data_IF_607874970834
#
_entry.id   IF_607874970834
#
_cell.length_a   1.000
_cell.length_b   1.000
_cell.length_c   1.000
_cell.angle_alpha   90.00
_cell.angle_beta   90.00
_cell.angle_gamma   90.00
#
_symmetry.space_group_name_H-M   'P 1'
#
loop_
_entity.id
_entity.type
_entity.pdbx_description
1 polymer ?
#
# COMPACT_ATOMS: atom_id res chain seq x y z
N UNK A 1 34.49 -57.16 41.77
CA UNK A 1 34.56 -55.03 41.62
C UNK A 1 34.87 -54.65 41.07
N UNK A 2 35.41 -54.65 39.37
CA UNK A 2 35.65 -53.75 38.79
C UNK A 2 34.98 -52.54 38.17
N UNK A 3 35.42 -51.22 39.23
CA UNK A 3 34.78 -49.73 38.51
C UNK A 3 35.41 -49.56 37.06
N UNK A 4 34.59 -49.18 36.44
CA UNK A 4 35.15 -48.77 35.14
C UNK A 4 34.80 -47.15 35.25
N UNK A 5 36.25 -46.57 35.57
CA UNK A 5 35.47 -44.97 35.36
C UNK A 5 35.66 -44.76 33.84
N UNK A 6 34.36 -44.82 33.11
CA UNK A 6 34.29 -44.34 31.88
C UNK A 6 34.57 -42.51 31.66
N UNK A 7 35.48 -42.03 31.54
CA UNK A 7 36.18 -40.77 31.35
C UNK A 7 34.68 -40.20 30.57
N UNK A 8 34.52 -39.03 30.12
CA UNK A 8 33.70 -38.32 29.32
C UNK A 8 34.26 -37.64 28.60
N UNK A 9 35.01 -37.99 27.00
CA UNK A 9 35.05 -36.93 26.42
C UNK A 9 35.13 -36.20 26.41
N UNK A 10 35.97 -34.91 26.33
CA UNK A 10 35.63 -33.62 26.11
C UNK A 10 35.25 -32.66 25.06
N UNK A 11 35.15 -33.24 23.83
CA UNK A 11 33.88 -32.97 23.20
C UNK A 11 32.40 -32.87 23.65
N UNK A 12 32.34 -33.43 24.75
CA UNK A 12 30.69 -33.10 24.91
C UNK A 12 29.82 -31.98 25.88
N UNK A 13 31.13 -31.25 25.83
CA UNK A 13 31.16 -29.77 26.47
C UNK A 13 31.29 -28.61 25.61
N UNK A 14 31.70 -28.64 24.59
CA UNK A 14 31.16 -27.84 22.68
C UNK A 14 30.30 -27.86 22.39
N UNK A 15 29.30 -26.94 22.19
CA UNK A 15 28.23 -27.11 21.64
C UNK A 15 29.00 -26.72 19.98
N UNK A 16 27.94 -27.13 19.34
CA UNK A 16 28.28 -27.07 17.77
C UNK A 16 28.31 -25.67 17.40
N UNK A 17 29.61 -24.79 16.71
CA UNK A 17 29.44 -23.65 16.37
C UNK A 17 28.76 -22.63 16.06
N UNK A 18 27.28 -23.89 15.26
CA UNK A 18 26.34 -23.49 14.48
C UNK A 18 25.47 -23.01 15.40
N UNK A 19 25.17 -23.45 16.49
CA UNK A 19 23.83 -23.31 17.96
C UNK A 19 24.44 -22.48 18.43
N UNK A 20 25.23 -21.84 18.83
CA UNK A 20 25.85 -20.72 19.09
C UNK A 20 26.01 -19.54 18.15
N UNK A 21 25.62 -19.37 16.75
CA UNK A 21 25.56 -18.67 16.03
C UNK A 21 24.14 -18.40 15.60
N UNK A 22 23.07 -18.84 15.63
CA UNK A 22 21.77 -19.12 15.70
C UNK A 22 21.41 -18.26 16.54
N UNK A 23 21.85 -18.70 18.19
CA UNK A 23 21.33 -17.70 19.31
C UNK A 23 21.77 -16.27 19.14
N UNK A 24 23.04 -16.40 18.98
CA UNK A 24 23.67 -14.85 18.26
C UNK A 24 22.97 -14.10 17.98
N UNK A 25 22.08 -14.61 16.17
CA UNK A 25 21.56 -13.96 15.59
C UNK A 25 20.01 -13.58 16.37
N UNK A 26 19.48 -14.70 16.58
CA UNK A 26 18.30 -14.21 17.46
C UNK A 26 18.38 -13.22 18.14
N UNK A 27 19.35 -13.04 19.15
CA UNK A 27 19.23 -11.35 19.80
C UNK A 27 19.78 -10.42 19.38
N UNK A 28 20.64 -10.58 18.34
CA UNK A 28 20.42 -9.25 17.36
C UNK A 28 18.95 -9.08 16.54
N UNK A 29 18.63 -10.14 16.46
CA UNK A 29 17.30 -10.29 15.70
C UNK A 29 16.33 -9.51 16.53
N UNK A 30 16.18 -9.88 17.95
CA UNK A 30 15.01 -8.98 19.09
C UNK A 30 15.75 -7.62 19.15
N UNK A 31 17.08 -7.10 19.11
CA UNK A 31 18.18 -5.72 19.46
C UNK A 31 17.17 -4.87 18.05
N UNK A 32 17.38 -5.44 17.31
CA UNK A 32 16.78 -4.70 15.65
C UNK A 32 15.42 -4.29 15.64
N UNK A 33 14.27 -5.64 15.85
CA UNK A 33 12.57 -5.82 16.10
C UNK A 33 12.51 -4.81 17.04
N UNK A 34 13.09 -4.57 18.54
CA UNK A 34 12.57 -3.93 19.67
C UNK A 34 13.36 -2.39 19.54
N UNK A 35 13.77 -2.24 18.55
CA UNK A 35 14.78 -0.81 18.46
C UNK A 35 15.58 -0.74 19.68
N UNK A 36 16.46 -1.34 20.16
CA UNK A 36 17.23 -1.47 21.68
C UNK A 36 18.56 -1.11 21.12
N UNK A 37 19.33 -0.22 22.21
CA UNK A 37 20.51 0.23 22.00
C UNK A 37 21.30 -1.38 22.15
N UNK A 38 22.77 -1.17 21.16
CA UNK A 38 23.83 -2.63 21.53
C UNK A 38 23.87 -2.52 22.70
N UNK A 39 24.39 -2.05 23.83
CA UNK A 39 24.65 -1.54 24.94
C UNK A 39 24.07 -2.78 25.96
N UNK A 40 22.94 -2.70 25.40
CA UNK A 40 22.07 -3.84 25.92
C UNK A 40 22.33 -5.33 26.32
N UNK A 41 23.30 -5.92 25.43
CA UNK A 41 24.20 -7.18 25.91
C UNK A 41 25.39 -6.96 26.61
N UNK A 42 25.83 -5.67 27.29
CA UNK A 42 26.46 -5.22 28.37
C UNK A 42 25.66 -5.07 29.68
N UNK A 43 24.64 -5.14 29.66
CA UNK A 43 23.49 -4.91 31.13
C UNK A 43 23.64 -6.57 31.85
N UNK A 44 24.25 -6.02 33.29
CA UNK A 44 24.01 -7.06 34.12
C UNK A 44 22.73 -7.84 34.26
N UNK A 45 21.60 -7.30 34.41
CA UNK A 45 20.73 -8.26 34.12
C UNK A 45 20.16 -8.86 33.24
N UNK A 46 20.32 -7.91 31.99
CA UNK A 46 20.56 -8.78 30.63
C UNK A 46 21.62 -10.39 30.88
N UNK A 47 22.48 -10.22 30.69
CA UNK A 47 23.43 -11.18 31.36
C UNK A 47 23.50 -12.28 32.22
N UNK A 48 22.81 -11.89 33.44
CA UNK A 48 22.44 -12.54 34.22
C UNK A 48 20.69 -13.91 33.75
N UNK A 49 20.09 -12.85 32.78
CA UNK A 49 19.04 -13.48 32.08
C UNK A 49 19.44 -14.76 31.33
N UNK A 50 20.41 -14.38 30.60
CA UNK A 50 20.71 -14.80 29.40
C UNK A 50 21.53 -16.58 29.88
N UNK A 51 22.23 -16.01 31.16
CA UNK A 51 23.07 -17.31 31.47
C UNK A 51 21.84 -18.07 32.99
N UNK A 52 21.01 -17.52 32.98
CA UNK A 52 19.96 -18.69 33.30
C UNK A 52 19.24 -19.48 32.38
N UNK A 53 19.31 -18.86 31.15
CA UNK A 53 18.36 -19.94 30.18
C UNK A 53 19.65 -20.68 29.44
N UNK A 54 20.75 -20.17 29.52
CA UNK A 54 21.70 -20.76 28.94
C UNK A 54 23.33 -20.58 29.75
N UNK A 55 23.89 -21.10 30.37
CA UNK A 55 24.57 -20.85 31.61
C UNK A 55 25.97 -21.26 30.73
N UNK A 56 26.25 -22.32 29.26
CA UNK A 56 26.97 -22.12 28.42
C UNK A 56 27.41 -21.75 27.64
N UNK A 57 26.23 -20.56 26.88
CA UNK A 57 26.61 -19.34 26.16
C UNK A 57 27.31 -18.34 26.78
N UNK A 58 28.80 -17.67 25.75
CA UNK A 58 29.18 -16.63 25.75
C UNK A 58 28.22 -15.37 25.22
N UNK A 59 28.04 -14.77 25.81
CA UNK A 59 27.48 -13.83 25.23
C UNK A 59 28.22 -13.03 24.27
N UNK A 60 28.51 -12.52 23.10
CA UNK A 60 29.71 -11.72 22.81
C UNK A 60 29.50 -10.12 23.03
N UNK A 61 30.58 -9.38 23.06
CA UNK A 61 30.66 -8.26 23.08
C UNK A 61 29.69 -7.17 22.02
N UNK A 62 29.26 -5.91 22.72
CA UNK A 62 28.44 -4.41 21.81
C UNK A 62 29.75 -4.30 20.50
N UNK A 63 30.82 -4.64 20.52
CA UNK A 63 31.60 -4.57 19.22
C UNK A 63 31.24 -5.58 18.36
N UNK A 64 31.28 -6.72 18.39
CA UNK A 64 30.80 -7.93 18.04
C UNK A 64 29.66 -7.57 17.29
N UNK A 65 28.29 -7.29 18.25
CA UNK A 65 27.13 -6.78 17.73
C UNK A 65 27.32 -5.72 16.58
N UNK A 66 27.53 -4.91 16.92
CA UNK A 66 28.23 -3.69 16.00
C UNK A 66 28.40 -4.26 14.51
N UNK A 67 29.68 -5.27 14.59
CA UNK A 67 30.04 -5.56 13.21
C UNK A 67 28.95 -6.59 12.50
N UNK A 68 28.45 -7.09 13.44
CA UNK A 68 27.12 -7.99 12.86
C UNK A 68 26.17 -7.78 12.53
N UNK A 69 25.73 -6.30 12.96
CA UNK A 69 24.36 -5.37 12.39
C UNK A 69 24.86 -4.60 11.13
N UNK A 70 26.37 -4.22 10.92
CA UNK A 70 26.74 -3.67 9.56
C UNK A 70 27.21 -4.49 8.56
N UNK A 71 27.52 -5.64 9.00
CA UNK A 71 27.20 -7.19 8.16
C UNK A 71 25.85 -7.48 7.50
N UNK A 72 25.33 -7.01 8.75
CA UNK A 72 23.69 -7.46 8.03
C UNK A 72 22.96 -6.29 7.29
N UNK A 73 23.32 -5.11 7.78
CA UNK A 73 22.95 -3.76 7.13
C UNK A 73 23.02 -4.04 5.52
N UNK A 74 24.43 -4.00 5.29
CA UNK A 74 25.34 -4.29 3.83
C UNK A 74 24.80 -5.83 2.90
N UNK A 75 24.46 -6.35 3.87
CA UNK A 75 23.44 -7.39 3.13
C UNK A 75 21.84 -7.26 2.63
N UNK A 76 21.53 -6.80 3.47
CA UNK A 76 20.00 -6.25 3.05
C UNK A 76 19.93 -5.23 1.93
N UNK A 77 21.11 -4.30 2.45
CA UNK A 77 20.99 -3.21 1.62
C UNK A 77 21.39 -3.35 -0.77
N UNK A 78 22.09 -4.95 -0.27
CA UNK A 78 22.69 -5.66 -1.57
C UNK A 78 21.01 -5.85 -2.23
N UNK A 79 20.55 -6.84 -1.37
CA UNK A 79 19.19 -7.48 -1.72
C UNK A 79 17.89 -6.13 -1.98
N UNK A 80 17.97 -5.23 -1.11
CA UNK A 80 17.00 -4.16 -1.65
C UNK A 80 17.63 -3.35 -3.11
N UNK A 81 18.97 -3.48 -3.50
CA UNK A 81 19.22 -2.82 -4.89
C UNK A 81 18.58 -3.82 -5.96
N UNK A 82 18.93 -5.07 -5.60
CA UNK A 82 18.23 -6.43 -6.87
C UNK A 82 16.86 -5.70 -6.79
N UNK A 83 15.65 -5.91 -5.77
CA UNK A 83 14.76 -5.80 -5.58
C UNK A 83 13.98 -4.36 -6.66
N UNK A 84 15.04 -3.30 -5.95
CA UNK A 84 14.48 -2.11 -6.96
C UNK A 84 14.93 -1.61 -8.38
N UNK A 85 15.91 -2.41 -8.57
CA UNK A 85 16.24 -2.73 -10.01
C UNK A 85 15.01 -3.23 -10.95
N UNK A 86 14.33 -4.37 -10.64
CA UNK A 86 13.14 -5.13 -11.08
C UNK A 86 12.10 -3.83 -10.92
N UNK A 87 11.57 -3.55 -9.94
CA UNK A 87 10.49 -2.79 -9.67
C UNK A 87 10.17 -1.13 -10.82
N UNK A 88 8.98 -1.56 -11.46
CA UNK A 88 8.61 -0.43 -12.36
C UNK A 88 8.44 0.70 -11.95
N UNK A 89 7.86 1.08 -10.75
CA UNK A 89 7.73 2.20 -9.77
C UNK A 89 7.70 2.09 -8.87
N UNK A 90 8.00 3.29 -8.30
CA UNK A 90 8.44 3.70 -6.80
C UNK A 90 8.15 5.25 -6.16
N UNK A 91 7.33 4.92 -4.98
CA UNK A 91 6.79 6.89 -4.59
C UNK A 91 8.04 6.89 -3.57
N UNK A 92 8.65 7.93 -3.37
CA UNK A 92 9.10 8.47 -2.43
C UNK A 92 8.63 9.30 -1.24
N UNK A 93 8.88 9.18 -0.27
CA UNK A 93 8.69 10.28 0.57
C UNK A 93 9.44 10.57 1.47
N UNK A 94 9.68 12.12 1.98
CA UNK A 94 10.74 12.57 2.73
C UNK A 94 10.73 13.27 3.88
N UNK A 95 11.26 12.65 4.76
CA UNK A 95 10.51 13.57 6.16
C UNK A 95 12.35 14.29 7.02
N UNK A 96 11.85 15.69 7.43
CA UNK A 96 13.41 16.77 7.53
C UNK A 96 13.27 16.72 9.06
N UNK A 97 14.35 16.81 9.86
CA UNK A 97 14.24 17.08 11.57
C UNK A 97 15.49 17.26 11.65
N UNK A 98 15.69 18.46 12.37
CA UNK A 98 17.06 19.06 13.00
C UNK A 98 17.10 18.10 14.36
N UNK A 99 18.64 17.79 14.63
CA UNK A 99 18.85 17.05 15.75
C UNK A 99 18.69 18.36 17.08
N UNK A 100 18.91 17.18 18.20
CA UNK A 100 19.15 18.31 19.78
C UNK A 100 20.47 19.19 19.14
N UNK A 101 21.20 17.93 18.34
CA UNK A 101 22.56 19.00 18.45
C UNK A 101 22.73 19.94 17.14
N UNK A 102 21.69 20.53 16.69
CA UNK A 102 21.35 21.24 15.54
C UNK A 102 21.71 20.66 14.29
N UNK A 103 22.07 19.46 14.38
CA UNK A 103 22.11 19.01 13.11
C UNK A 103 21.02 18.45 11.88
N UNK A 104 20.59 19.03 10.79
CA UNK A 104 19.88 18.49 10.01
C UNK A 104 19.54 17.30 9.56
N UNK A 105 18.81 16.63 9.48
CA UNK A 105 18.73 15.12 8.68
C UNK A 105 17.41 15.06 7.94
N UNK A 106 17.49 14.75 6.58
CA UNK A 106 16.77 13.88 5.73
C UNK A 106 16.83 12.34 5.39
N UNK A 107 15.13 12.22 6.08
CA UNK A 107 14.82 10.45 5.98
C UNK A 107 14.40 10.59 4.64
N UNK A 108 14.98 9.93 3.73
CA UNK A 108 13.88 8.82 2.67
C UNK A 108 14.04 7.73 2.68
N UNK A 109 12.08 7.79 2.58
CA UNK A 109 11.62 6.28 2.87
C UNK A 109 11.16 6.33 1.49
N UNK A 110 11.26 4.94 0.55
CA UNK A 110 10.68 4.56 -0.41
C UNK A 110 9.71 3.21 -0.68
N UNK A 111 8.93 3.91 -1.00
CA UNK A 111 7.47 2.53 -1.08
C UNK A 111 7.38 2.14 -2.47
N UNK A 112 7.29 0.62 -2.53
CA UNK A 112 7.41 0.16 -3.74
C UNK A 112 6.36 -0.85 -3.76
N UNK A 113 5.98 -1.64 -4.91
CA UNK A 113 4.96 -3.08 -4.64
C UNK A 113 6.14 -4.19 -5.28
N UNK A 114 6.59 -4.95 -4.35
CA UNK A 114 7.27 -5.93 -4.61
C UNK A 114 6.75 -7.25 -5.37
N UNK A 115 6.89 -8.30 -5.99
CA UNK A 115 6.45 -9.70 -6.34
C UNK A 115 5.92 -10.31 -5.61
N UNK A 116 5.70 -9.93 -4.34
CA UNK A 116 5.36 -10.47 -3.09
C UNK A 116 3.73 -9.81 -3.38
N UNK A 117 3.48 -9.00 -4.07
CA UNK A 117 1.88 -8.67 -4.35
C UNK A 117 0.96 -9.81 -4.51
N UNK A 118 0.82 -10.93 -3.44
CA UNK A 118 0.41 -12.06 -3.90
C UNK A 118 -1.42 -12.12 -4.02
N UNK A 119 -1.95 -11.18 -3.76
CA UNK A 119 -2.84 -10.78 -4.84
C UNK A 119 -2.71 -10.61 -5.93
N UNK A 120 -1.66 -10.22 -6.96
CA UNK A 120 -1.41 -10.28 -8.20
C UNK A 120 -0.79 -11.73 -8.86
N UNK A 121 0.09 -12.48 -7.95
CA UNK A 121 0.21 -13.75 -8.21
C UNK A 121 -1.23 -14.88 -7.98
N UNK A 122 -1.83 -14.50 -7.13
CA UNK A 122 -3.14 -15.46 -7.39
C UNK A 122 -3.81 -15.40 -8.16
N UNK A 123 -4.18 -13.88 -8.77
CA UNK A 123 -5.08 -13.97 -9.82
C UNK A 123 -4.08 -14.65 -11.15
N UNK A 124 -2.71 -14.60 -11.72
CA UNK A 124 -1.84 -14.82 -12.44
C UNK A 124 -2.15 -16.33 -12.59
N UNK A 125 -2.08 -16.83 -10.98
CA UNK A 125 -1.96 -18.40 -10.86
C UNK A 125 -3.43 -19.15 -11.71
N UNK A 126 -4.55 -18.42 -11.60
CA UNK A 126 -5.81 -18.98 -12.22
C UNK A 126 -5.64 -17.97 -13.93
N UNK A 127 -5.00 -17.22 -13.97
CA UNK A 127 -5.33 -17.05 -15.44
C UNK A 127 -4.46 -18.10 -15.96
N UNK A 128 -3.25 -18.30 -16.16
CA UNK A 128 -1.98 -19.17 -16.14
C UNK A 128 -2.46 -20.50 -16.42
N UNK A 129 -3.10 -20.80 -14.99
CA UNK A 129 -3.52 -22.22 -14.60
C UNK A 129 -4.50 -23.09 -15.20
N UNK A 130 -4.80 -23.88 -16.75
CA UNK A 130 -6.06 -24.71 -16.85
C UNK A 130 -6.82 -25.44 -15.55
N UNK A 131 -6.09 -25.85 -15.34
CA UNK A 131 -6.38 -26.74 -14.21
C UNK A 131 -7.50 -25.49 -12.75
N UNK A 132 -6.74 -24.95 -12.49
CA UNK A 132 -7.07 -23.70 -11.69
C UNK A 132 -8.21 -23.01 -12.31
N UNK A 133 -8.16 -22.31 -13.12
CA UNK A 133 -9.62 -21.95 -13.98
C UNK A 133 -10.29 -23.11 -13.91
N UNK A 134 -10.55 -24.20 -14.57
CA UNK A 134 -11.78 -25.29 -14.45
C UNK A 134 -12.18 -25.18 -13.20
N UNK A 135 -10.88 -25.68 -12.32
CA UNK A 135 -11.35 -25.90 -10.75
C UNK A 135 -12.59 -24.59 -10.14
N UNK A 136 -12.13 -23.48 -10.85
CA UNK A 136 -12.51 -22.31 -9.81
C UNK A 136 -13.86 -22.09 -10.83
N UNK A 137 -14.01 -22.57 -11.50
CA UNK A 137 -15.54 -22.52 -12.33
C UNK A 137 -16.68 -23.55 -12.29
N UNK A 138 -15.89 -24.72 -11.68
CA UNK A 138 -16.53 -25.64 -11.15
C UNK A 138 -17.22 -24.97 -9.61
N UNK A 139 -16.35 -24.56 -8.75
CA UNK A 139 -16.42 -24.11 -7.43
C UNK A 139 -17.46 -23.28 -7.59
N UNK A 140 -17.34 -22.48 -8.91
CA UNK A 140 -18.51 -20.91 -9.08
C UNK A 140 -19.64 -21.32 -9.09
N UNK A 141 -20.15 -22.72 -9.77
CA UNK A 141 -20.87 -23.21 -10.13
C UNK A 141 -21.78 -23.46 -8.89
N UNK A 142 -20.84 -24.95 -8.33
CA UNK A 142 -21.30 -25.36 -7.02
C UNK A 142 -21.88 -24.14 -5.80
N UNK A 143 -21.49 -22.75 -5.96
CA UNK A 143 -22.20 -21.95 -5.05
C UNK A 143 -22.74 -20.87 -5.33
N UNK A 144 -23.53 -21.81 -6.73
CA UNK A 144 -24.16 -20.58 -7.51
C UNK A 144 -23.99 -19.52 -7.78
N UNK A 145 -22.50 -19.24 -8.09
CA UNK A 145 -21.99 -17.75 -8.60
C UNK A 145 -21.76 -18.20 -10.17
N UNK A 146 -21.83 -17.12 -11.08
CA UNK A 146 -21.75 -16.73 -12.07
C UNK A 146 -20.19 -17.19 -12.16
N UNK A 147 -19.82 -17.71 -13.72
CA UNK A 147 -18.41 -18.61 -13.84
C UNK A 147 -17.55 -17.46 -14.37
N UNK A 148 -16.85 -16.83 -13.80
CA UNK A 148 -16.17 -15.46 -14.16
C UNK A 148 -15.34 -15.97 -13.80
N UNK A 149 -14.14 -14.99 -14.74
CA UNK A 149 -12.41 -15.10 -15.16
C UNK A 149 -12.30 -14.33 -13.78
N UNK A 150 -11.20 -14.26 -13.24
CA UNK A 150 -10.21 -13.12 -12.58
C UNK A 150 -9.80 -12.17 -13.69
N UNK A 151 -9.69 -10.50 -12.84
CA UNK A 151 -9.43 -9.75 -13.61
C UNK A 151 -8.05 -9.76 -13.47
N UNK A 152 -6.70 -9.29 -14.20
CA UNK A 152 -5.47 -9.06 -13.76
C UNK A 152 -5.20 -7.80 -14.04
N UNK A 153 -4.35 -7.10 -12.66
CA UNK A 153 -3.62 -5.81 -13.12
C UNK A 153 -2.99 -5.53 -14.30
N UNK A 154 -2.99 -4.39 -14.87
CA UNK A 154 -2.17 -4.29 -16.07
C UNK A 154 -2.28 -2.30 -15.55
N UNK A 155 -0.38 -2.72 -15.46
CA UNK A 155 -0.03 -1.06 -15.21
C UNK A 155 -0.23 -0.17 -15.84
N UNK A 156 -0.40 -0.50 -17.16
CA UNK A 156 -0.74 0.95 -17.97
C UNK A 156 -2.62 1.01 -18.33
N UNK A 157 -2.94 0.64 -17.47
CA UNK A 157 -4.68 0.62 -16.97
C UNK A 157 -4.93 1.31 -15.60
N UNK A 158 -5.34 2.62 -15.52
CA UNK A 158 -4.98 2.80 -14.21
C UNK A 158 -5.98 2.32 -13.20
N UNK A 159 -7.19 2.07 -13.97
CA UNK A 159 -8.60 1.71 -13.47
C UNK A 159 -8.29 0.55 -12.80
N UNK A 160 -7.41 -0.82 -13.51
CA UNK A 160 -7.62 -2.18 -13.54
C UNK A 160 -6.89 -2.70 -11.76
N UNK A 161 -6.50 -1.99 -11.08
CA UNK A 161 -6.10 -2.45 -9.51
C UNK A 161 -7.62 -2.29 -9.00
N UNK A 162 -8.81 -1.31 -9.24
CA UNK A 162 -9.41 -1.61 -8.57
C UNK A 162 -10.70 -2.78 -9.41
N UNK A 163 -10.73 -3.25 -10.57
CA UNK A 163 -11.23 -4.27 -11.04
C UNK A 163 -10.70 -5.52 -10.81
N UNK A 164 -9.53 -5.67 -10.33
CA UNK A 164 -9.13 -6.97 -10.12
C UNK A 164 -9.65 -7.03 -8.76
N UNK A 165 -9.05 -6.10 -7.34
CA UNK A 165 -9.74 -6.23 -6.32
C UNK A 165 -11.03 -6.33 -6.37
N UNK A 166 -11.68 -5.84 -6.67
CA UNK A 166 -13.39 -5.88 -6.86
C UNK A 166 -13.74 -7.38 -7.26
N UNK A 167 -13.24 -8.05 -8.50
CA UNK A 167 -13.60 -9.20 -8.65
C UNK A 167 -12.83 -10.44 -8.15
N UNK A 168 -11.97 -10.52 -7.27
CA UNK A 168 -11.39 -11.10 -6.49
C UNK A 168 -12.07 -11.00 -5.45
N UNK A 169 -12.56 -10.44 -4.87
CA UNK A 169 -13.27 -10.19 -3.79
C UNK A 169 -14.57 -10.56 -3.81
N UNK A 170 -15.71 -10.47 -4.86
CA UNK A 170 -16.65 -10.77 -5.58
C UNK A 170 -16.51 -12.90 -5.64
N UNK A 171 -15.66 -12.99 -6.00
CA UNK A 171 -15.19 -14.28 -6.24
C UNK A 171 -14.20 -14.87 -4.77
N UNK A 172 -14.07 -14.03 -3.94
CA UNK A 172 -13.37 -14.13 -2.58
C UNK A 172 -13.48 -16.32 -1.95
N UNK A 173 -15.27 -16.65 -1.99
CA UNK A 173 -15.17 -17.83 -1.53
C UNK A 173 -14.82 -19.33 -2.41
N UNK A 174 -15.28 -19.31 -4.21
CA UNK A 174 -14.73 -19.75 -4.86
C UNK A 174 -13.38 -20.11 -5.02
N UNK A 175 -13.11 -18.91 -5.06
CA UNK A 175 -11.41 -18.67 -5.17
C UNK A 175 -11.07 -19.62 -3.42
N UNK A 176 -10.82 -19.02 -2.48
CA UNK A 176 -9.96 -19.99 -1.32
C UNK A 176 -10.60 -21.64 -1.66
N UNK A 177 -12.12 -22.32 -1.99
CA UNK A 177 -12.33 -23.36 -2.38
C UNK A 177 -11.38 -23.78 -3.07
N UNK A 178 -11.16 -23.46 -4.48
CA UNK A 178 -10.55 -23.66 -5.33
C UNK A 178 -8.68 -23.94 -5.12
N UNK A 179 -8.29 -23.25 -4.07
CA UNK A 179 -7.08 -23.15 -3.57
C UNK A 179 -6.44 -24.04 -2.58
N UNK A 180 -8.13 -24.51 -1.88
CA UNK A 180 -7.90 -25.39 -1.07
C UNK A 180 -7.89 -27.25 -2.06
N UNK A 181 -8.28 -27.31 -3.36
CA UNK A 181 -8.18 -28.41 -4.12
C UNK A 181 -6.47 -28.76 -4.02
N UNK A 182 -5.83 -30.14 -3.42
CA UNK A 182 -4.56 -30.63 -3.35
C UNK A 182 -3.94 -30.55 -5.06
N UNK A 183 -4.83 -30.79 -6.11
CA UNK A 183 -4.82 -30.76 -7.50
C UNK A 183 -4.15 -29.15 -7.87
N UNK A 184 -4.77 -27.96 -7.24
CA UNK A 184 -4.40 -26.85 -7.68
C UNK A 184 -3.38 -26.36 -6.59
N UNK A 185 -3.27 -26.45 -5.54
CA UNK A 185 -1.98 -26.28 -4.50
C UNK A 185 -1.18 -27.18 -3.81
N UNK A 186 -0.49 -27.75 -4.85
CA UNK A 186 0.25 -29.01 -3.95
C UNK A 186 0.96 -29.17 -2.83
N UNK A 187 0.86 -29.79 -1.72
CA UNK A 187 0.96 -29.60 -0.49
C UNK A 187 3.06 -29.79 -0.58
N UNK A 188 4.19 -29.15 -0.59
CA UNK A 188 5.40 -28.94 -0.91
C UNK A 188 5.79 -27.88 -1.40
N UNK A 189 5.13 -27.37 -2.56
CA UNK A 189 6.08 -25.94 -3.15
C UNK A 189 5.60 -24.85 -1.98
N UNK A 190 7.23 -24.16 -1.70
CA UNK A 190 7.13 -23.23 -0.91
C UNK A 190 6.30 -22.08 -0.63
N UNK A 191 5.14 -21.45 -1.67
CA UNK A 191 4.45 -20.83 -1.30
C UNK A 191 2.86 -21.20 -1.66
N UNK A 192 2.47 -21.11 -0.11
CA UNK A 192 0.55 -21.31 0.32
C UNK A 192 0.12 -20.34 -0.59
N UNK A 193 -0.52 -20.49 -1.64
CA UNK A 193 -0.98 -19.01 -2.89
C UNK A 193 -2.11 -18.25 -2.38
N UNK A 194 -3.17 -18.82 -1.15
CA UNK A 194 -4.22 -18.31 -0.05
C UNK A 194 -3.73 -16.98 0.55
N UNK A 195 -4.54 -16.04 0.05
CA UNK A 195 -4.00 -14.83 1.11
C UNK A 195 -4.88 -14.56 2.23
N UNK A 196 -4.07 -14.10 3.35
CA UNK A 196 -4.28 -14.50 4.57
C UNK A 196 -5.47 -13.34 4.84
N UNK A 197 -5.88 -12.97 5.74
CA UNK A 197 -6.99 -12.68 6.44
C UNK A 197 -6.69 -10.87 6.50
N UNK A 198 -5.67 -10.66 6.77
CA UNK A 198 -4.76 -9.64 6.97
C UNK A 198 -5.09 -9.03 5.55
N UNK A 199 -4.60 -9.67 4.38
CA UNK A 199 -4.61 -9.17 3.12
C UNK A 199 -6.03 -9.24 1.93
N UNK A 200 -7.00 -9.91 2.78
CA UNK A 200 -8.12 -9.54 2.33
C UNK A 200 -8.48 -8.23 2.89
N UNK A 201 -8.61 -8.22 4.06
CA UNK A 201 -8.86 -6.64 4.57
C UNK A 201 -8.52 -5.76 4.00
N UNK A 202 -7.09 -5.49 3.80
CA UNK A 202 -6.62 -4.58 2.89
C UNK A 202 -7.14 -4.55 1.71
N UNK A 203 -7.70 -5.78 0.68
CA UNK A 203 -8.04 -5.39 -0.24
C UNK A 203 -9.71 -5.01 -0.28
N UNK A 204 -10.09 -4.99 0.91
CA UNK A 204 -11.69 -4.59 1.06
C UNK A 204 -11.63 -3.26 1.50
N UNK A 205 -10.75 -2.90 2.40
CA UNK A 205 -10.48 -1.10 2.39
C UNK A 205 -10.01 -0.46 1.24
N UNK A 206 -8.97 -1.10 0.65
CA UNK A 206 -8.02 -0.14 -0.47
C UNK A 206 -9.32 -0.41 -1.65
N UNK A 207 -10.32 -1.48 -2.15
CA UNK A 207 -11.39 -0.93 -3.17
C UNK A 207 -12.66 -0.09 -2.35
N UNK A 208 -12.81 0.02 -1.14
CA UNK A 208 -13.48 1.70 -1.28
C UNK A 208 -13.03 2.67 -1.06
N UNK A 209 -11.46 2.71 -1.27
CA UNK A 209 -10.82 4.08 -1.38
C UNK A 209 -10.95 4.45 -2.57
N UNK A 210 -10.42 3.16 -3.74
CA UNK A 210 -10.28 3.26 -4.97
C UNK A 210 -11.63 3.61 -5.35
N UNK A 211 -13.00 2.85 -5.31
CA UNK A 211 -14.01 2.80 -6.00
C UNK A 211 -15.07 4.24 -6.14
N UNK A 212 -14.55 5.31 -5.53
CA UNK A 212 -15.02 6.68 -5.46
C UNK A 212 -14.15 7.52 -7.12
N UNK A 213 -13.03 6.80 -7.21
CA UNK A 213 -12.02 7.35 -8.25
C UNK A 213 -12.58 6.03 -9.75
N UNK A 214 -12.63 4.91 -9.57
CA UNK A 214 -13.65 4.55 -10.78
C UNK A 214 -14.85 5.16 -11.57
N UNK A 215 -15.60 5.69 -10.22
CA UNK A 215 -17.02 6.07 -10.60
C UNK A 215 -16.36 7.45 -11.24
N UNK A 216 -15.90 8.13 -10.84
CA UNK A 216 -15.60 9.47 -10.72
C UNK A 216 -14.67 9.55 -12.61
N UNK A 217 -13.99 8.66 -12.72
CA UNK A 217 -13.28 8.16 -14.20
C UNK A 217 -14.41 7.74 -15.21
N UNK A 218 -15.45 6.70 -14.98
CA UNK A 218 -16.45 6.60 -15.47
C UNK A 218 -16.73 7.30 -16.14
N UNK A 219 -16.99 8.31 -14.93
CA UNK A 219 -18.19 9.61 -15.27
C UNK A 219 -17.85 10.75 -16.24
N UNK A 220 -16.23 10.60 -15.82
CA UNK A 220 -15.26 12.23 -16.70
C UNK A 220 -15.10 11.28 -18.69
N UNK A 221 -14.96 10.31 -18.23
CA UNK A 221 -14.95 9.29 -19.52
C UNK A 221 -16.07 9.29 -20.55
N UNK A 222 -17.56 9.77 -20.37
CA UNK A 222 -18.60 9.81 -20.54
C UNK A 222 -18.86 11.03 -22.09
N UNK A 223 -18.87 10.36 -23.41
CA UNK A 223 -19.05 11.49 -24.50
C UNK A 223 -20.38 12.03 -24.79
N UNK A 224 -21.13 11.99 -24.36
CA UNK A 224 -22.74 11.84 -24.17
C UNK A 224 -23.08 13.26 -23.88
N UNK A 225 -22.50 13.41 -22.84
CA UNK A 225 -22.47 14.66 -21.98
C UNK A 225 -21.71 15.29 -21.66
N UNK A 226 -21.48 16.98 -20.79
CA UNK A 226 -21.15 17.81 -20.86
C UNK A 226 -20.23 16.79 -19.39
N UNK A 227 -18.99 17.26 -19.49
CA UNK A 227 -18.10 16.58 -18.21
C UNK A 227 -17.97 17.65 -17.34
N UNK A 228 -17.10 18.53 -18.42
CA UNK A 228 -16.26 19.69 -17.70
C UNK A 228 -16.91 20.57 -16.61
N UNK A 229 -18.24 21.04 -16.61
CA UNK A 229 -19.11 21.60 -15.85
C UNK A 229 -19.26 20.61 -14.52
N UNK A 230 -19.30 19.38 -14.59
CA UNK A 230 -19.35 18.52 -13.42
C UNK A 230 -18.15 18.71 -12.52
N UNK A 231 -16.93 18.74 -13.01
CA UNK A 231 -15.80 18.65 -12.45
C UNK A 231 -15.51 19.00 -11.36
N UNK A 232 -16.05 20.56 -10.69
CA UNK A 232 -15.39 20.82 -9.37
C UNK A 232 -16.20 20.42 -8.44
N UNK A 233 -17.78 19.94 -8.84
CA UNK A 233 -18.18 18.91 -7.42
C UNK A 233 -17.61 18.09 -7.37
N UNK A 234 -17.39 17.01 -8.65
CA UNK A 234 -17.18 15.58 -8.91
C UNK A 234 -15.79 15.74 -7.63
N UNK A 235 -14.47 16.12 -7.92
CA UNK A 235 -13.38 16.57 -7.38
C UNK A 235 -13.99 17.36 -5.74
N UNK A 236 -14.72 17.28 -5.42
CA UNK A 236 -15.22 17.72 -4.05
C UNK A 236 -15.81 16.28 -3.87
N UNK A 237 -16.58 16.12 -4.39
CA UNK A 237 -16.96 14.84 -3.80
C UNK A 237 -15.79 13.22 -3.78
N UNK A 238 -14.72 13.57 -4.55
CA UNK A 238 -13.51 12.62 -4.29
C UNK A 238 -13.10 12.90 -3.09
N UNK A 239 -12.90 14.12 -2.87
CA UNK A 239 -12.20 14.34 -1.39
C UNK A 239 -12.81 14.10 -0.51
N UNK A 240 -14.26 14.20 -0.24
CA UNK A 240 -15.16 14.02 0.71
C UNK A 240 -15.25 12.66 1.21
N UNK A 241 -15.62 11.55 0.06
CA UNK A 241 -15.31 10.61 0.30
C UNK A 241 -14.16 9.69 0.50
N UNK A 242 -13.23 9.90 -0.09
CA UNK A 242 -11.66 9.98 0.55
C UNK A 242 -11.39 9.90 2.03
N UNK A 243 -11.69 11.12 2.46
CA UNK A 243 -11.49 11.60 4.00
C UNK A 243 -12.59 10.86 4.99
N UNK A 244 -13.87 10.65 4.36
CA UNK A 244 -14.97 9.87 4.48
C UNK A 244 -14.71 8.51 5.20
N UNK A 245 -13.86 7.78 4.60
CA UNK A 245 -13.88 6.60 4.59
C UNK A 245 -13.20 5.97 5.91
N UNK A 246 -13.81 4.90 6.87
CA UNK A 246 -13.33 4.24 7.92
C UNK A 246 -12.34 2.93 7.56
N UNK A 247 -11.11 3.30 7.92
CA UNK A 247 -9.88 2.35 7.18
C UNK A 247 -9.78 2.12 8.58
N UNK A 248 -8.89 0.16 8.71
CA UNK A 248 -8.59 -0.32 9.94
C UNK A 248 -6.89 0.20 10.07
N UNK A 249 -6.40 -0.87 8.42
CA UNK A 249 -5.15 -1.04 8.45
C UNK A 249 -4.45 0.29 8.13
N UNK A 250 -3.23 0.01 8.64
CA UNK A 250 -2.05 0.95 8.60
C UNK A 250 -1.66 1.39 6.84
N UNK A 251 -1.11 0.51 6.21
CA UNK A 251 -1.16 0.86 4.54
C UNK A 251 -2.04 1.22 4.38
N UNK A 252 -3.25 0.89 4.30
CA UNK A 252 -4.47 1.74 3.63
C UNK A 252 -4.85 3.11 4.20
N UNK A 253 -4.74 3.71 5.37
CA UNK A 253 -4.31 4.03 5.94
C UNK A 253 -3.64 5.42 5.07
N UNK A 254 -2.39 5.32 5.15
CA UNK A 254 -1.21 5.75 4.13
C UNK A 254 -1.66 5.88 2.94
N UNK A 255 -2.15 5.10 2.46
CA UNK A 255 -2.55 5.46 0.69
C UNK A 255 -3.88 6.41 1.21
N UNK A 256 -4.85 6.02 1.48
CA UNK A 256 -6.03 7.10 1.83
C UNK A 256 -5.38 8.95 2.16
N UNK A 257 -4.34 9.07 3.03
CA UNK A 257 -3.98 10.44 3.22
C UNK A 257 -2.88 10.93 2.17
N UNK A 258 -2.25 10.03 1.38
CA UNK A 258 -1.88 10.54 0.58
C UNK A 258 -2.51 10.59 -0.90
N UNK A 259 -3.63 9.75 -1.28
CA UNK A 259 -4.92 9.84 -2.22
C UNK A 259 -5.46 11.59 -1.82
N UNK A 260 -5.68 11.84 -0.54
CA UNK A 260 -6.40 12.98 -0.20
C UNK A 260 -5.36 14.47 -0.47
N UNK A 261 -4.39 14.06 -0.09
CA UNK A 261 -3.10 15.38 -0.10
C UNK A 261 -2.82 15.40 -2.08
N UNK A 262 -2.91 14.27 -2.18
CA UNK A 262 -2.92 14.35 -4.17
C UNK A 262 -4.34 15.02 -4.94
N UNK A 263 -5.04 14.86 -4.46
CA UNK A 263 -6.07 15.86 -4.30
C UNK A 263 -6.09 16.80 -4.42
N UNK A 264 -5.79 17.26 -3.16
CA UNK A 264 -5.72 18.82 -2.90
C UNK A 264 -4.86 19.61 -3.62
N UNK A 265 -3.33 19.00 -4.11
CA UNK A 265 -2.62 19.34 -4.24
C UNK A 265 -2.91 19.49 -5.89
N UNK A 266 -3.26 18.58 -6.96
CA UNK A 266 -3.60 18.70 -7.86
C UNK A 266 -4.72 19.53 -8.35
N UNK A 267 -5.64 20.05 -7.57
CA UNK A 267 -7.33 20.72 -8.12
C UNK A 267 -7.13 22.16 -6.85
N UNK A 268 -5.86 22.59 -6.52
CA UNK A 268 -5.72 23.79 -5.76
C UNK A 268 -6.38 24.86 -6.58
N UNK A 269 -5.81 24.99 -7.68
CA UNK A 269 -6.49 26.30 -8.81
C UNK A 269 -7.74 26.06 -9.19
N UNK A 270 -8.55 24.82 -9.29
CA UNK A 270 -9.57 24.66 -9.46
C UNK A 270 -10.63 25.52 -9.42
N UNK A 271 -10.28 25.59 -7.95
CA UNK A 271 -12.07 27.40 -7.59
C UNK A 271 -11.36 28.64 -7.17
N UNK A 272 -10.04 28.59 -8.06
CA UNK A 272 -9.54 30.14 -8.08
C UNK A 272 -10.49 30.88 -8.97
N UNK A 273 -11.18 31.71 -9.07
CA UNK A 273 -11.83 32.50 -10.35
C UNK A 273 -11.09 34.64 -10.12
N UNK A 274 -10.06 34.33 -11.08
CA UNK A 274 -9.78 35.71 -11.57
C UNK A 274 -10.62 36.19 -12.62
N UNK A 275 -10.33 37.36 -12.31
CA UNK A 275 -11.58 38.29 -13.19
C UNK A 275 -10.75 38.59 -14.40
N UNK A 276 -9.63 38.83 -14.63
CA UNK A 276 -8.62 39.07 -16.10
C UNK A 276 -8.15 37.77 -16.95
N UNK A 277 -8.39 36.76 -15.84
CA UNK A 277 -8.38 35.49 -16.28
C UNK A 277 -9.55 34.06 -15.99
N UNK A 278 -10.66 34.66 -16.65
CA UNK A 278 -11.21 34.00 -16.03
C UNK A 278 -11.46 31.98 -16.35
N UNK A 279 -11.91 31.21 -15.26
CA UNK A 279 -11.38 29.75 -15.14
C UNK A 279 -12.47 29.41 -16.01
N UNK A 280 -12.30 28.23 -16.93
CA UNK A 280 -13.42 28.41 -18.01
C UNK A 280 -14.43 27.00 -17.58
N UNK A 281 -13.84 26.40 -16.58
CA UNK A 281 -14.48 25.56 -16.11
C UNK A 281 -15.40 25.87 -15.02
N UNK A 282 -15.35 27.02 -13.85
CA UNK A 282 -16.29 27.45 -13.44
C UNK A 282 -16.99 28.01 -14.52
N UNK A 283 -16.94 29.00 -15.60
CA UNK A 283 -17.78 29.58 -16.14
C UNK A 283 -18.56 27.99 -16.74
N UNK A 284 -18.03 26.90 -16.95
CA UNK A 284 -18.95 26.11 -17.91
C UNK A 284 -19.76 25.51 -16.30
N UNK A 285 -19.52 25.10 -15.21
CA UNK A 285 -20.40 24.99 -14.35
C UNK A 285 -21.42 25.82 -13.71
N UNK A 286 -21.24 27.20 -14.05
CA UNK A 286 -22.45 28.29 -13.76
C UNK A 286 -23.09 28.23 -14.68
N UNK A 287 -22.73 28.25 -16.27
CA UNK A 287 -24.02 27.53 -16.98
C UNK A 287 -24.83 26.55 -17.14
N UNK A 288 -24.56 25.44 -16.29
CA UNK A 288 -24.68 24.24 -16.53
C UNK A 288 -26.33 24.34 -15.13
N UNK A 289 -27.61 24.22 -15.92
CA UNK A 289 -28.57 24.10 -14.95
C UNK A 289 -28.53 23.36 -13.40
N UNK A 290 -27.70 22.19 -13.34
CA UNK A 290 -27.20 20.88 -12.52
C UNK A 290 -26.02 21.88 -11.15
N UNK A 291 -25.51 22.79 -11.54
CA UNK A 291 -23.96 23.14 -10.65
C UNK A 291 -24.42 25.09 -10.63
N UNK A 292 -25.36 25.61 -11.22
CA UNK A 292 -25.93 26.74 -11.25
C UNK A 292 -25.64 27.79 -9.85
N UNK A 293 -25.69 26.73 -9.26
CA UNK A 293 -25.65 27.47 -7.13
C UNK A 293 -24.01 27.28 -6.98
N UNK A 294 -23.49 26.80 -7.51
CA UNK A 294 -21.88 26.38 -7.20
C UNK A 294 -21.23 26.31 -6.30
N UNK A 295 -22.21 25.05 -5.54
CA UNK A 295 -22.77 25.08 -3.86
C UNK A 295 -20.49 24.73 -3.12
N UNK A 296 -20.04 24.28 -4.22
CA UNK A 296 -18.64 23.86 -4.16
C UNK A 296 -17.52 25.13 -3.74
N UNK A 297 -17.88 26.57 -4.11
CA UNK A 297 -17.37 27.66 -3.72
C UNK A 297 -17.85 28.23 -2.85
N UNK A 298 -16.90 29.20 -2.22
CA UNK A 298 -17.40 30.24 -1.07
C UNK A 298 -17.97 30.92 -1.72
N UNK A 299 -19.10 31.95 -0.89
CA UNK A 299 -20.23 32.93 -1.21
C UNK A 299 -19.73 34.38 -1.96
N UNK A 300 -17.99 34.74 -1.87
CA UNK A 300 -17.51 35.63 -2.16
C UNK A 300 -17.16 34.79 -3.98
N UNK A 301 -16.50 34.07 -4.17
CA UNK A 301 -16.57 33.34 -5.11
C UNK A 301 -17.49 33.07 -6.32
N UNK A 302 -18.26 33.07 -5.67
CA UNK A 302 -20.11 32.83 -6.52
C UNK A 302 -20.25 33.83 -7.33
N UNK A 303 -20.23 34.72 -6.45
CA UNK A 303 -20.31 36.23 -7.04
C UNK A 303 -19.79 36.70 -7.70
N UNK A 304 -18.62 36.29 -7.82
CA UNK A 304 -17.64 37.08 -8.84
C UNK A 304 -17.97 36.39 -10.25
N UNK A 305 -17.66 34.81 -9.89
CA UNK A 305 -18.34 34.04 -11.32
C UNK A 305 -19.57 34.85 -12.11
N UNK A 306 -20.44 34.64 -11.14
CA UNK A 306 -21.84 34.94 -11.88
C UNK A 306 -21.85 36.79 -12.40
N UNK A 307 -21.02 37.51 -11.43
CA UNK A 307 -20.83 38.75 -12.02
C UNK A 307 -20.38 38.27 -13.64
N UNK A 308 -19.40 38.13 -13.88
CA UNK A 308 -18.98 37.78 -14.87
C UNK A 308 -19.62 37.02 -15.84
N UNK A 309 -20.46 36.15 -15.43
CA UNK A 309 -21.10 35.26 -16.77
C UNK A 309 -22.10 36.52 -17.26
N UNK A 310 -22.86 37.40 -16.07
CA UNK A 310 -23.84 38.48 -16.74
C UNK A 310 -23.24 39.20 -17.34
N UNK A 311 -21.68 39.78 -17.38
CA UNK A 311 -21.32 40.85 -17.85
C UNK A 311 -20.99 40.71 -19.57
N UNK A 312 -20.44 39.23 -19.57
CA UNK A 312 -20.28 38.48 -20.74
C UNK A 312 -21.79 38.37 -21.45
N UNK A 313 -22.60 37.72 -21.04
CA UNK A 313 -24.13 37.65 -21.65
C UNK A 313 -24.45 39.15 -22.35
N UNK A 314 -24.46 40.07 -21.46
CA UNK A 314 -24.69 41.31 -21.71
C UNK A 314 -23.66 41.88 -22.66
N UNK A 315 -22.56 41.62 -23.23
CA UNK A 315 -21.41 41.93 -23.87
C UNK A 315 -22.12 41.39 -25.72
N UNK A 316 -22.22 40.10 -25.25
CA UNK A 316 -22.52 38.98 -26.18
C UNK A 316 -24.16 39.90 -26.58
N UNK A 317 -24.80 40.30 -26.14
CA UNK A 317 -26.23 40.79 -26.78
C UNK A 317 -25.95 42.52 -27.34
N UNK A 318 -25.15 42.86 -26.89
CA UNK A 318 -24.90 44.28 -27.97
C UNK A 318 -24.29 43.92 -28.62
N UNK A 319 -23.18 42.83 -29.15
CA UNK A 319 -22.60 42.55 -30.48
C UNK A 319 -23.65 41.90 -31.29
N UNK A 320 -24.70 41.25 -30.98
CA UNK A 320 -25.69 41.12 -31.84
C UNK A 320 -26.82 42.03 -32.57
N UNK A 321 -26.76 43.11 -31.83
CA UNK A 321 -26.93 44.49 -32.20
C UNK A 321 -26.93 45.76 -33.24
N UNK A 322 -25.29 45.26 -33.45
CA UNK A 322 -24.35 45.71 -34.44
C UNK A 322 -24.20 44.75 -35.99
#
# INVERSE_FOLDING_TARGET
>A
MQASTSQKSMDSFVRPVQEATIFTESILNMIVTAMRPLSMVEDKGFRDMISTFNSKYNLPSRTYFTQLMEKKHQEIKEKLKVVLKETECVALTTDIWTSVATEAYLGVTCHFLGEDWEMKCLVEHFKKSELACTKLKEKQQQMGKPPLMLIQDVSTRWNSTYHMLSRLLEQRWPVTAALSDPAVNPRGKHHYLDLKPEQWNISEELTQVLGPFEGATEFLSGEQYVTLSALPQLVQNLKKSTLTAELETAPVKAFQASAAEQITERWQELYEFLPDTPNPVLLAAALDPRFRKLKFLPTEEVFKVQTSVQSMALAAKKDRHM
#
